data_IF_318537749112
#
_entry.id   IF_318537749112
#
_cell.length_a   1.000
_cell.length_b   1.000
_cell.length_c   1.000
_cell.angle_alpha   90.00
_cell.angle_beta   90.00
_cell.angle_gamma   90.00
#
_symmetry.space_group_name_H-M   'P 1'
#
loop_
_entity.id
_entity.type
_entity.pdbx_description
1 polymer ?
#
# COMPACT_ATOMS: atom_id res chain seq x y z
N UNK A 1 -5.98 -18.72 -37.91
CA UNK A 1 -6.25 -17.36 -37.02
C UNK A 1 -5.12 -17.90 -36.01
N UNK A 2 -3.69 -17.39 -36.38
CA UNK A 2 -2.42 -18.45 -35.43
C UNK A 2 -2.84 -18.09 -34.01
N UNK A 3 -2.99 -18.98 -33.76
CA UNK A 3 -2.95 -18.12 -32.00
C UNK A 3 -1.48 -18.59 -31.49
N UNK A 4 -0.91 -17.85 -31.63
CA UNK A 4 0.51 -17.35 -30.76
C UNK A 4 0.06 -16.99 -28.90
N UNK A 5 0.61 -18.49 -28.37
CA UNK A 5 0.91 -19.17 -27.04
C UNK A 5 1.88 -17.65 -26.31
N UNK A 6 1.11 -17.15 -25.29
CA UNK A 6 2.10 -16.69 -24.33
C UNK A 6 3.27 -16.82 -24.15
N UNK A 7 3.42 -18.13 -24.33
CA UNK A 7 5.08 -18.80 -23.73
C UNK A 7 5.96 -18.74 -24.87
N UNK A 8 5.33 -18.28 -26.13
CA UNK A 8 6.23 -17.67 -27.42
C UNK A 8 6.92 -16.41 -27.07
N UNK A 9 5.66 -15.56 -26.37
CA UNK A 9 6.76 -13.90 -26.24
C UNK A 9 7.75 -13.84 -25.12
N UNK A 10 8.65 -12.54 -26.19
CA UNK A 10 9.55 -12.64 -24.92
C UNK A 10 9.49 -12.24 -23.43
N UNK A 11 10.32 -12.47 -22.64
CA UNK A 11 10.04 -11.95 -21.17
C UNK A 11 9.89 -10.62 -20.76
N UNK A 12 10.01 -9.51 -22.08
CA UNK A 12 10.31 -8.24 -21.77
C UNK A 12 8.71 -7.91 -22.78
N UNK A 13 8.57 -8.60 -23.43
CA UNK A 13 6.73 -8.15 -23.92
C UNK A 13 6.01 -8.62 -23.02
N UNK A 14 6.17 -9.44 -21.96
CA UNK A 14 5.36 -10.25 -21.32
C UNK A 14 5.43 -8.60 -19.89
N UNK A 15 6.95 -8.39 -19.57
CA UNK A 15 7.25 -7.23 -18.37
C UNK A 15 6.22 -5.74 -18.53
N UNK A 16 6.26 -5.76 -20.30
CA UNK A 16 5.57 -4.89 -20.79
C UNK A 16 4.47 -4.63 -20.57
N UNK A 17 3.66 -5.65 -20.91
CA UNK A 17 1.88 -5.98 -20.76
C UNK A 17 1.45 -5.86 -19.10
N UNK A 18 2.34 -6.45 -18.49
CA UNK A 18 2.52 -6.52 -17.10
C UNK A 18 2.38 -4.75 -15.85
N UNK A 19 2.58 -4.32 -16.76
CA UNK A 19 3.06 -2.82 -16.26
C UNK A 19 2.15 -1.95 -16.67
N UNK A 20 1.20 -2.39 -17.93
CA UNK A 20 -0.13 -1.90 -18.07
C UNK A 20 -1.01 -1.62 -16.84
N UNK A 21 -1.42 0.14 -16.52
CA UNK A 21 -2.58 0.67 -15.80
C UNK A 21 -3.48 -0.07 -15.74
N UNK A 22 -4.32 -0.76 -17.04
CA UNK A 22 -4.96 -1.41 -16.75
C UNK A 22 -5.52 -3.02 -16.37
N UNK A 23 -3.85 -3.67 -15.75
CA UNK A 23 -4.15 -4.19 -14.89
C UNK A 23 -3.51 -4.40 -13.77
N UNK A 24 -4.57 -4.40 -12.38
CA UNK A 24 -4.27 -4.14 -11.15
C UNK A 24 -2.77 -5.50 -10.46
N UNK A 25 -2.26 -5.08 -9.59
CA UNK A 25 -1.74 -6.07 -8.93
C UNK A 25 -2.12 -7.34 -8.87
N UNK A 26 -3.35 -7.50 -8.34
CA UNK A 26 -4.10 -8.76 -8.49
C UNK A 26 -4.05 -9.99 -9.85
N UNK A 27 -3.60 -9.15 -10.66
CA UNK A 27 -3.97 -9.41 -11.82
C UNK A 27 -2.10 -10.26 -12.48
N UNK A 28 -1.67 -9.17 -11.86
CA UNK A 28 0.32 -9.83 -12.25
C UNK A 28 0.22 -10.54 -11.09
N UNK A 29 -0.12 -10.91 -9.80
CA UNK A 29 -0.07 -11.54 -9.14
C UNK A 29 -0.53 -13.05 -9.50
N UNK A 30 -1.69 -12.85 -10.11
CA UNK A 30 -2.75 -14.42 -10.34
C UNK A 30 -1.69 -14.79 -11.45
N UNK A 31 -1.01 -13.75 -12.56
CA UNK A 31 -0.61 -14.32 -13.43
C UNK A 31 1.00 -15.05 -13.43
N UNK A 32 1.62 -14.59 -12.23
CA UNK A 32 2.80 -15.18 -11.65
C UNK A 32 2.26 -16.32 -10.85
N UNK A 33 0.89 -16.79 -10.55
CA UNK A 33 0.97 -17.71 -10.10
C UNK A 33 0.52 -18.89 -10.97
N UNK A 34 1.03 -19.02 -12.07
CA UNK A 34 0.22 -19.76 -12.97
C UNK A 34 1.63 -20.72 -13.37
N UNK A 35 2.62 -20.20 -13.31
CA UNK A 35 3.97 -21.88 -13.34
C UNK A 35 5.13 -20.88 -12.91
N UNK A 36 5.99 -21.68 -12.87
CA UNK A 36 7.13 -21.10 -11.96
C UNK A 36 7.97 -20.00 -12.56
N UNK A 37 7.81 -20.36 -13.82
CA UNK A 37 8.35 -19.12 -14.72
C UNK A 37 8.13 -17.72 -14.88
N UNK A 38 6.57 -17.70 -14.92
CA UNK A 38 6.41 -16.34 -15.06
C UNK A 38 6.06 -15.88 -13.65
N UNK A 39 6.39 -16.80 -12.52
CA UNK A 39 6.42 -16.79 -10.95
C UNK A 39 7.66 -16.37 -10.72
N UNK A 40 8.62 -16.44 -11.45
CA UNK A 40 10.05 -15.89 -11.57
C UNK A 40 10.51 -14.38 -12.03
N UNK A 41 10.11 -14.08 -13.53
CA UNK A 41 9.36 -13.14 -13.90
C UNK A 41 9.05 -11.80 -13.02
N UNK A 42 7.71 -12.19 -12.80
CA UNK A 42 6.91 -11.38 -11.54
C UNK A 42 7.83 -11.09 -10.93
N UNK A 43 8.37 -11.86 -9.44
CA UNK A 43 8.80 -11.77 -8.55
C UNK A 43 9.95 -11.21 -8.34
N UNK A 44 11.07 -11.08 -9.53
CA UNK A 44 12.19 -10.69 -9.95
C UNK A 44 12.36 -9.39 -10.56
N UNK A 45 11.55 -8.84 -10.98
CA UNK A 45 11.37 -7.65 -12.03
C UNK A 45 11.18 -6.50 -11.23
N UNK A 46 12.28 -6.09 -10.79
CA UNK A 46 12.47 -4.60 -10.30
C UNK A 46 11.54 -3.38 -10.65
N UNK A 47 12.03 -3.65 -12.10
CA UNK A 47 10.96 -2.56 -12.80
C UNK A 47 9.84 -2.17 -12.71
N UNK A 48 8.94 -4.16 -13.20
CA UNK A 48 7.62 -4.10 -13.16
C UNK A 48 7.14 -3.29 -11.52
N UNK A 49 7.67 -3.74 -10.44
CA UNK A 49 7.05 -3.29 -9.33
C UNK A 49 7.33 -1.81 -9.28
N UNK A 50 8.59 -1.37 -8.97
CA UNK A 50 8.50 -0.01 -9.08
C UNK A 50 7.59 0.58 -9.96
N UNK A 51 7.09 0.18 -11.89
CA UNK A 51 6.24 0.79 -12.26
C UNK A 51 4.93 0.61 -11.38
N UNK A 52 4.19 -0.53 -11.18
CA UNK A 52 3.05 -1.08 -10.12
C UNK A 52 3.11 0.05 -8.87
N UNK A 53 4.05 0.10 -8.04
CA UNK A 53 4.12 1.22 -6.38
C UNK A 53 3.93 2.49 -7.20
N UNK A 54 4.79 3.06 -8.06
CA UNK A 54 4.06 4.40 -8.81
C UNK A 54 2.81 4.70 -9.33
N UNK A 55 2.27 3.81 -9.68
CA UNK A 55 0.83 3.85 -10.00
C UNK A 55 0.16 3.63 -9.23
N UNK A 56 0.28 2.86 -8.36
CA UNK A 56 -0.71 3.07 -6.88
C UNK A 56 -0.82 4.03 -6.06
N UNK A 57 0.53 4.33 -5.84
CA UNK A 57 0.83 4.91 -4.44
C UNK A 57 1.54 6.55 -5.20
N UNK A 58 1.05 7.33 -6.31
CA UNK A 58 1.80 8.53 -6.94
C UNK A 58 2.16 9.83 -5.99
N UNK A 59 1.21 10.04 -4.78
CA UNK A 59 1.48 11.13 -3.80
C UNK A 59 2.68 10.85 -2.85
N UNK A 60 2.58 9.23 -2.75
CA UNK A 60 4.13 8.84 -2.09
C UNK A 60 5.51 9.52 -2.94
N UNK A 61 5.20 8.95 -4.25
CA UNK A 61 6.36 9.80 -4.89
C UNK A 61 6.92 11.11 -5.18
N UNK A 62 6.29 12.05 -4.63
CA UNK A 62 6.43 13.41 -3.97
C UNK A 62 7.02 13.52 -2.94
N UNK A 63 6.52 12.51 -2.24
CA UNK A 63 6.62 13.11 -0.21
C UNK A 63 8.71 13.01 -0.60
N UNK A 64 9.05 13.89 0.08
CA UNK A 64 10.73 14.53 0.66
C UNK A 64 11.16 13.59 1.30
N UNK A 65 10.81 12.62 2.52
CA UNK A 65 11.02 11.34 2.66
C UNK A 65 11.35 10.41 2.50
N UNK A 66 10.35 10.13 1.68
CA UNK A 66 10.68 9.04 0.42
C UNK A 66 11.38 9.56 -0.39
N UNK A 67 11.60 10.33 -1.23
CA UNK A 67 12.39 10.84 -2.20
C UNK A 67 13.98 10.38 -1.97
N UNK A 68 14.28 10.37 -0.71
CA UNK A 68 15.84 9.97 -0.03
C UNK A 68 15.91 8.54 0.72
N UNK A 69 14.63 7.77 0.35
CA UNK A 69 14.69 7.11 -0.19
C UNK A 69 15.34 5.40 -1.09
N UNK A 70 16.55 5.06 -0.57
CA UNK A 70 17.02 4.07 -1.78
C UNK A 70 16.14 2.90 -1.80
N UNK A 71 15.88 2.59 -2.72
CA UNK A 71 14.95 1.16 -3.00
C UNK A 71 15.49 0.13 -3.72
N UNK A 72 16.25 -1.07 -3.62
CA UNK A 72 17.05 -2.03 -4.37
C UNK A 72 15.70 -2.84 -4.27
N UNK A 73 15.02 -3.16 -3.77
CA UNK A 73 14.05 -4.57 -3.94
C UNK A 73 12.53 -3.91 -4.22
N UNK A 74 12.33 -3.68 -5.07
CA UNK A 74 11.14 -2.91 -5.31
C UNK A 74 9.76 -4.03 -5.43
N UNK A 75 9.67 -5.31 -5.17
CA UNK A 75 8.79 -6.33 -4.73
C UNK A 75 8.84 -6.53 -3.61
N UNK A 76 10.10 -6.17 -2.69
CA UNK A 76 9.60 -6.14 -1.49
C UNK A 76 9.08 -4.95 -0.64
N UNK A 77 9.72 -3.70 -1.16
CA UNK A 77 9.22 -2.37 -0.89
C UNK A 77 7.61 -2.41 -0.99
N UNK A 78 7.42 -2.71 -2.02
CA UNK A 78 5.86 -2.69 -2.21
C UNK A 78 5.25 -3.50 -1.56
N UNK A 79 5.20 -4.62 -1.07
CA UNK A 79 4.76 -5.96 -0.10
C UNK A 79 4.87 -4.91 0.78
N UNK A 80 5.96 -4.54 1.56
CA UNK A 80 5.96 -3.88 3.23
C UNK A 80 4.90 -2.54 2.98
N UNK A 81 4.95 -1.99 2.16
CA UNK A 81 3.96 -0.73 1.98
C UNK A 81 2.26 -1.33 1.64
N UNK A 82 2.25 -2.42 1.45
CA UNK A 82 0.85 -3.09 1.04
C UNK A 82 0.60 -3.48 2.44
N UNK A 83 1.16 -3.82 3.77
CA UNK A 83 1.17 -4.93 4.61
C UNK A 83 0.70 -3.87 5.60
N UNK A 84 1.91 -2.89 5.51
CA UNK A 84 1.71 -1.64 6.51
C UNK A 84 0.35 -0.81 6.51
N UNK A 85 0.13 -0.82 4.52
CA UNK A 85 -1.59 0.30 4.75
C UNK A 85 -2.11 -0.97 5.04
N UNK A 86 -2.62 -2.45 4.78
CA UNK A 86 -3.51 -3.17 5.67
C UNK A 86 -3.83 -3.32 7.10
N UNK A 87 -2.67 -3.24 7.83
CA UNK A 87 -2.73 -3.20 9.23
C UNK A 87 -3.23 -1.76 9.41
N UNK A 88 -2.71 -0.66 9.20
CA UNK A 88 -2.92 0.50 9.85
C UNK A 88 -5.08 1.14 8.96
N UNK A 89 -5.46 0.42 8.14
CA UNK A 89 -6.74 -0.05 7.66
C UNK A 89 -7.22 -0.89 8.73
N UNK A 90 -6.87 -1.97 9.01
CA UNK A 90 -7.26 -2.37 10.07
C UNK A 90 -7.93 -2.41 11.18
N UNK A 91 -6.51 -1.34 11.95
CA UNK A 91 -6.87 -0.81 12.98
C UNK A 91 -7.73 0.53 12.99
N UNK A 92 -8.04 0.94 12.15
CA UNK A 92 -9.08 2.17 12.14
C UNK A 92 -9.85 1.70 11.88
N UNK A 93 -10.75 -0.18 10.85
CA UNK A 93 -11.67 -0.15 10.79
C UNK A 93 -12.29 -1.13 12.39
N UNK A 94 -11.41 -1.18 13.28
CA UNK A 94 -11.57 -2.04 14.97
C UNK A 94 -11.78 -1.07 16.04
N UNK A 95 -11.44 0.92 15.43
CA UNK A 95 -11.91 1.36 16.64
C UNK A 95 -13.58 1.93 16.19
N UNK A 96 -14.00 1.35 15.62
CA UNK A 96 -16.03 1.88 15.20
C UNK A 96 -16.22 0.58 16.83
N UNK A 97 -15.68 -0.30 16.88
CA UNK A 97 -16.31 -1.47 17.49
C UNK A 97 -16.08 -1.58 18.80
N UNK A 98 -14.87 -0.83 19.26
CA UNK A 98 -13.81 -0.45 20.47
C UNK A 98 -14.19 0.90 20.73
N UNK A 99 -14.68 2.23 20.26
CA UNK A 99 -14.78 3.58 20.41
C UNK A 99 -16.55 4.36 20.12
N UNK A 100 -17.47 3.63 19.77
CA UNK A 100 -18.52 4.07 19.19
C UNK A 100 -19.34 5.13 20.33
N UNK A 101 -19.13 4.33 21.23
CA UNK A 101 -19.80 5.24 22.46
C UNK A 101 -18.61 6.37 22.95
N UNK A 102 -17.64 6.61 22.60
CA UNK A 102 -17.17 7.84 23.27
C UNK A 102 -17.22 8.99 22.18
N UNK A 103 -17.30 9.96 23.15
CA UNK A 103 -17.32 11.22 22.37
C UNK A 103 -16.35 12.13 22.02
N UNK A 104 -15.07 11.95 22.44
CA UNK A 104 -13.49 12.19 22.67
C UNK A 104 -12.46 11.13 22.94
N UNK A 105 -11.74 11.25 21.90
CA UNK A 105 -10.77 10.17 21.87
C UNK A 105 -9.29 11.00 22.28
N UNK A 106 -8.30 10.14 23.23
CA UNK A 106 -7.19 10.84 23.89
C UNK A 106 -6.24 10.14 23.14
N UNK A 107 -4.91 11.07 22.90
CA UNK A 107 -3.73 9.87 22.98
C UNK A 107 -3.30 8.31 22.67
N UNK A 108 -4.35 8.09 24.17
CA UNK A 108 -3.85 7.13 24.54
C UNK A 108 -4.32 5.62 24.05
N UNK A 109 -5.73 6.03 23.26
CA UNK A 109 -6.55 4.84 22.49
C UNK A 109 -5.78 4.72 21.17
N UNK A 110 -4.54 5.08 20.68
CA UNK A 110 -3.61 4.99 19.47
C UNK A 110 -2.63 3.82 19.63
N UNK A 111 -2.97 3.49 20.60
CA UNK A 111 -1.63 2.65 21.21
C UNK A 111 -1.03 1.38 20.45
N UNK A 112 -2.46 0.75 19.20
CA UNK A 112 -1.61 0.01 18.71
C UNK A 112 -1.59 0.23 17.67
N UNK A 113 -1.36 1.53 16.85
CA UNK A 113 -0.58 2.43 15.85
C UNK A 113 0.71 2.58 16.25
N UNK A 114 0.60 2.90 17.69
CA UNK A 114 2.49 3.37 18.17
C UNK A 114 3.18 1.88 18.08
N UNK A 115 2.42 0.82 18.69
CA UNK A 115 2.72 -0.65 18.57
C UNK A 115 3.25 -0.93 17.09
N UNK A 116 2.31 -0.87 16.43
CA UNK A 116 2.61 -1.26 14.63
C UNK A 116 3.84 -0.30 13.66
N UNK A 117 3.99 0.86 14.14
CA UNK A 117 5.30 1.69 14.16
C UNK A 117 6.75 1.25 14.84
N UNK A 118 6.28 0.76 15.91
CA UNK A 118 7.96 0.38 16.79
C UNK A 118 8.09 -0.87 16.33
N UNK A 119 6.67 -2.21 15.94
CA UNK A 119 7.32 -3.56 15.54
C UNK A 119 7.45 -3.42 13.90
N UNK A 120 6.99 -2.34 12.82
CA UNK A 120 7.25 -3.23 11.91
C UNK A 120 9.00 -2.02 11.57
N UNK A 121 9.47 -3.43 10.75
CA UNK A 121 11.15 -3.10 10.59
C UNK A 121 11.08 -2.56 9.14
N UNK A 122 10.70 -1.44 8.88
CA UNK A 122 10.48 -0.50 8.17
C UNK A 122 10.67 1.07 8.34
N UNK A 123 11.78 1.09 8.03
CA UNK A 123 11.90 2.98 8.63
C UNK A 123 11.15 4.11 7.99
N UNK A 124 10.42 3.72 6.81
CA UNK A 124 9.25 4.28 6.66
C UNK A 124 7.98 4.12 6.56
N UNK A 125 7.77 3.39 7.88
CA UNK A 125 6.50 2.73 8.26
C UNK A 125 5.41 4.24 8.35
N UNK A 126 6.09 5.09 9.28
CA UNK A 126 5.25 6.08 9.59
C UNK A 126 4.42 6.76 8.58
N UNK A 127 5.87 7.22 7.46
CA UNK A 127 5.23 7.93 6.22
C UNK A 127 4.40 7.01 5.91
N UNK A 128 4.21 5.59 5.44
CA UNK A 128 3.22 4.69 5.25
C UNK A 128 1.86 4.77 5.50
N UNK A 129 1.82 4.65 6.95
CA UNK A 129 0.66 4.83 7.68
C UNK A 129 -0.18 6.09 7.71
N UNK A 130 0.70 7.28 7.53
CA UNK A 130 -0.05 8.65 7.18
C UNK A 130 -0.60 8.79 5.95
N UNK A 131 0.34 8.23 4.57
CA UNK A 131 -0.21 8.04 3.42
C UNK A 131 -1.13 7.04 3.65
N UNK A 132 -1.56 5.83 3.57
CA UNK A 132 -2.84 5.36 3.74
C UNK A 132 -4.19 5.68 4.15
N UNK A 133 -3.52 6.92 5.05
CA UNK A 133 -5.00 7.32 5.98
C UNK A 133 -5.14 8.61 5.07
N UNK A 134 -4.29 9.31 4.58
CA UNK A 134 -4.56 10.25 3.77
C UNK A 134 -5.52 9.70 2.71
N UNK A 135 -5.18 8.29 1.88
CA UNK A 135 -6.09 7.60 1.06
C UNK A 135 -7.35 7.59 1.69
N UNK A 136 -7.76 6.90 2.82
CA UNK A 136 -8.78 6.80 3.38
C UNK A 136 -9.67 8.12 3.53
N UNK A 137 -9.25 9.29 4.28
CA UNK A 137 -9.76 10.86 4.39
C UNK A 137 -10.03 11.03 3.17
N UNK A 138 -9.45 11.14 2.23
CA UNK A 138 -9.75 11.76 0.91
C UNK A 138 -10.17 11.10 -0.35
N UNK A 139 -10.81 10.04 0.19
CA UNK A 139 -11.85 9.04 -0.78
C UNK A 139 -12.64 10.08 -1.76
N UNK A 140 -12.80 9.68 -2.99
CA UNK A 140 -13.44 10.93 -3.59
C UNK A 140 -14.97 10.95 -3.31
N UNK A 141 -15.50 9.64 -3.13
CA UNK A 141 -16.55 9.56 -2.52
C UNK A 141 -17.04 9.88 -1.18
N UNK A 142 -17.51 10.95 -1.33
CA UNK A 142 -17.34 11.28 0.05
C UNK A 142 -18.45 10.63 1.01
N UNK A 143 -19.61 10.14 0.33
CA UNK A 143 -20.33 9.33 1.77
C UNK A 143 -20.23 7.76 1.68
N UNK A 144 -19.08 7.39 1.61
CA UNK A 144 -18.54 5.80 1.65
C UNK A 144 -17.61 6.12 2.80
N UNK A 145 -18.06 4.60 3.96
CA UNK A 145 -16.92 4.92 5.03
C UNK A 145 -17.15 5.73 6.00
N UNK A 146 -17.80 6.54 5.89
CA UNK A 146 -17.87 7.61 7.13
C UNK A 146 -17.37 7.38 8.33
N UNK A 147 -17.33 6.79 8.50
CA UNK A 147 -16.63 6.12 9.97
C UNK A 147 -15.75 5.81 9.67
N UNK A 148 -15.14 4.95 8.66
CA UNK A 148 -13.36 4.61 8.77
C UNK A 148 -12.38 5.92 8.43
N UNK A 149 -13.30 7.35 7.75
CA UNK A 149 -12.65 8.77 7.36
C UNK A 149 -13.33 9.25 8.71
N UNK A 150 -13.48 9.06 9.76
CA UNK A 150 -13.53 9.84 10.99
C UNK A 150 -12.48 9.23 11.69
N UNK A 151 -12.65 7.63 12.28
CA UNK A 151 -11.51 7.61 12.86
C UNK A 151 -9.90 7.62 12.34
N UNK A 152 -9.83 7.71 10.73
CA UNK A 152 -8.42 7.75 10.04
C UNK A 152 -8.14 9.52 10.03
N UNK A 153 -9.07 10.11 10.26
CA UNK A 153 -8.59 11.87 10.78
C UNK A 153 -8.65 11.65 12.09
N UNK A 154 -8.55 10.93 12.78
CA UNK A 154 -8.19 11.25 14.40
C UNK A 154 -6.83 10.84 14.64
N UNK A 155 -6.66 9.23 13.76
CA UNK A 155 -5.29 8.48 14.33
C UNK A 155 -3.96 9.50 13.13
N UNK A 156 -4.66 9.93 12.15
CA UNK A 156 -3.91 10.95 11.52
C UNK A 156 -3.49 12.03 12.01
N UNK A 157 -4.25 12.72 12.58
CA UNK A 157 -3.88 13.78 13.56
C UNK A 157 -2.80 13.20 14.60
N UNK A 158 -3.12 11.89 15.44
CA UNK A 158 -1.99 11.70 16.26
C UNK A 158 -1.13 11.21 15.28
N UNK A 159 -0.79 10.69 14.25
CA UNK A 159 0.44 10.20 14.14
C UNK A 159 1.64 11.32 13.54
N UNK A 160 1.17 12.47 12.97
CA UNK A 160 1.29 13.71 12.26
C UNK A 160 2.21 14.39 13.44
N UNK A 161 1.91 13.73 15.05
CA UNK A 161 2.26 14.66 15.92
C UNK A 161 3.38 14.21 16.58
N UNK A 162 3.63 12.12 15.84
CA UNK A 162 5.03 11.58 16.47
C UNK A 162 5.88 12.14 15.21
N UNK A 163 5.31 12.42 14.06
CA UNK A 163 6.44 13.12 13.00
C UNK A 163 7.45 14.38 13.49
N UNK A 164 7.16 15.14 14.15
CA UNK A 164 7.32 16.18 15.09
C UNK A 164 8.48 15.93 15.73
#
# INVERSE_FOLDING_TARGET
MDCIDLVYLPQEIIEQILESKVLSVNDVLSFGTTCTVYWQLVSSSNKLWKTKFKQMWPQLMVNEAYKQHIVTDWFKEFRERWVIGRMTMQLVGEMSAQFIKYEELSAAEFWKFNELFNTANHRLCLTFMIDELKLCVNQENRNTNLTNKYYGMKALTHLRQIEV
#
